data_IF_265441749740
#
_entry.id   IF_265441749740
#
_cell.length_a   1.000
_cell.length_b   1.000
_cell.length_c   1.000
_cell.angle_alpha   90.00
_cell.angle_beta   90.00
_cell.angle_gamma   90.00
#
_symmetry.space_group_name_H-M   'P 1'
#
loop_
_entity.id
_entity.type
_entity.pdbx_description
1 polymer ?
#
# COMPACT_ATOMS: atom_id res chain seq x y z
N UNK A 1 -7.39 28.44 13.41
CA UNK A 1 -7.71 27.46 12.23
C UNK A 1 -7.71 26.02 13.28
N UNK A 2 -7.81 25.29 12.40
CA UNK A 2 -7.43 23.54 13.06
C UNK A 2 -6.39 22.86 11.87
N UNK A 3 -5.22 22.64 11.64
CA UNK A 3 -4.50 21.63 10.77
C UNK A 3 -4.86 20.15 11.38
N UNK A 4 -4.77 19.07 10.42
CA UNK A 4 -5.17 17.92 9.73
C UNK A 4 -3.91 17.67 9.80
N UNK A 5 -3.28 16.31 10.00
CA UNK A 5 -1.83 15.78 10.06
C UNK A 5 -2.30 14.57 9.60
N UNK A 6 -1.53 13.67 8.68
CA UNK A 6 -1.46 12.35 8.47
C UNK A 6 0.33 11.75 9.09
N UNK A 7 0.14 11.22 9.77
CA UNK A 7 1.22 10.51 10.53
C UNK A 7 1.38 8.61 10.23
N UNK A 8 1.95 7.82 10.03
CA UNK A 8 2.26 6.49 9.97
C UNK A 8 3.66 6.09 10.02
N UNK A 9 3.35 4.72 10.67
CA UNK A 9 4.71 3.64 10.53
C UNK A 9 4.10 2.45 9.83
N UNK A 10 5.08 2.40 9.42
CA UNK A 10 5.33 1.10 9.00
C UNK A 10 6.38 0.08 9.12
N UNK A 11 6.56 -1.51 8.78
CA UNK A 11 7.87 -2.47 8.14
C UNK A 11 7.50 -2.57 6.75
N UNK A 12 8.91 -2.82 6.14
CA UNK A 12 9.33 -3.11 5.14
C UNK A 12 9.88 -4.95 5.22
N UNK A 13 8.41 -5.82 4.72
CA UNK A 13 9.17 -7.16 4.87
C UNK A 13 10.21 -7.63 4.29
N UNK A 14 11.94 -8.03 4.67
CA UNK A 14 12.53 -7.52 4.05
C UNK A 14 14.09 -8.23 3.78
N UNK A 15 14.98 -8.81 3.52
CA UNK A 15 16.13 -9.84 3.73
C UNK A 15 17.39 -8.54 4.39
N UNK A 16 17.66 -7.43 3.55
CA UNK A 16 18.18 -6.21 4.29
C UNK A 16 18.16 -4.90 3.33
N UNK A 17 18.61 -3.50 4.05
CA UNK A 17 18.39 -2.43 3.44
C UNK A 17 19.37 -2.43 2.28
N UNK A 18 19.32 -2.60 0.77
CA UNK A 18 20.21 -1.82 -0.20
C UNK A 18 19.87 -0.67 -1.08
N UNK A 19 20.62 -0.23 -1.66
CA UNK A 19 20.58 0.73 -2.56
C UNK A 19 19.16 1.07 -3.26
N UNK A 20 18.61 0.05 -3.69
CA UNK A 20 17.28 0.34 -4.11
C UNK A 20 16.14 0.37 -3.01
N UNK A 21 16.36 -0.31 -1.93
CA UNK A 21 15.05 -0.01 -0.71
C UNK A 21 15.41 1.50 -0.59
N UNK A 22 16.57 1.75 -0.43
CA UNK A 22 17.20 3.52 0.00
C UNK A 22 17.22 4.47 -0.68
N UNK A 23 16.88 3.98 -1.87
CA UNK A 23 16.34 5.34 -3.23
C UNK A 23 14.68 5.12 -3.22
N UNK A 24 13.79 4.32 -2.82
CA UNK A 24 12.20 4.22 -2.94
C UNK A 24 11.95 4.30 -1.89
N UNK A 25 12.21 3.70 -0.45
CA UNK A 25 11.95 4.25 0.72
C UNK A 25 12.76 4.86 1.81
N UNK A 26 13.74 5.53 1.19
CA UNK A 26 14.85 6.09 2.07
C UNK A 26 13.75 7.53 2.85
N UNK A 27 13.51 8.23 1.90
CA UNK A 27 12.21 9.23 2.35
C UNK A 27 11.39 8.91 3.45
N UNK A 28 10.85 7.80 3.32
CA UNK A 28 10.18 7.53 4.80
C UNK A 28 10.62 7.28 6.04
N UNK A 29 11.40 8.16 6.53
CA UNK A 29 12.26 7.68 7.44
C UNK A 29 12.93 6.16 8.07
N UNK A 30 13.74 5.95 7.04
CA UNK A 30 13.84 4.39 6.49
C UNK A 30 15.05 4.23 7.87
N UNK A 31 14.59 3.65 8.58
CA UNK A 31 15.64 2.31 9.77
C UNK A 31 15.92 1.32 9.81
N UNK A 32 17.14 0.41 9.21
CA UNK A 32 17.59 -0.69 8.60
C UNK A 32 17.82 -1.72 10.14
N UNK A 33 18.15 -0.63 11.44
CA UNK A 33 18.20 -1.18 12.57
C UNK A 33 17.05 -1.70 13.70
N UNK A 34 16.12 -1.35 12.98
CA UNK A 34 14.87 -1.57 13.72
C UNK A 34 13.05 -1.63 12.70
N UNK A 35 12.51 -2.88 13.06
CA UNK A 35 12.38 -4.06 14.23
C UNK A 35 13.37 -5.15 14.44
N UNK A 36 14.82 -5.19 13.48
CA UNK A 36 15.47 -5.88 13.30
C UNK A 36 15.00 -7.31 12.20
N UNK A 37 16.27 -8.65 12.55
CA UNK A 37 15.73 -9.43 11.77
C UNK A 37 15.30 -9.44 10.22
N UNK A 38 16.15 -8.40 9.80
CA UNK A 38 15.87 -8.26 8.35
C UNK A 38 15.10 -7.13 7.83
N UNK A 39 13.79 -7.11 8.59
CA UNK A 39 13.30 -5.85 8.59
C UNK A 39 13.45 -4.78 9.18
N UNK A 40 12.86 -4.01 8.25
CA UNK A 40 13.34 -2.27 8.17
C UNK A 40 12.07 -1.34 8.41
N UNK A 41 12.22 -0.35 9.31
CA UNK A 41 10.71 0.63 9.78
C UNK A 41 10.67 1.60 8.89
N UNK A 42 10.20 2.15 8.81
CA UNK A 42 9.72 3.42 8.07
C UNK A 42 8.49 3.99 8.74
N UNK A 43 8.55 5.19 8.26
CA UNK A 43 7.64 6.48 8.81
C UNK A 43 7.31 7.51 7.79
N UNK A 44 5.88 8.02 7.95
CA UNK A 44 5.67 9.38 7.30
C UNK A 44 5.28 10.29 8.86
N UNK A 45 5.80 11.57 8.27
CA UNK A 45 5.75 12.26 10.14
C UNK A 45 5.69 13.61 9.38
N UNK A 46 4.28 14.10 9.46
CA UNK A 46 3.66 14.84 9.24
C UNK A 46 4.74 16.56 9.08
N UNK A 47 5.24 16.72 10.16
CA UNK A 47 6.09 18.00 9.94
C UNK A 47 7.67 17.73 10.00
N UNK A 48 8.02 15.72 9.99
CA UNK A 48 9.48 15.50 9.41
C UNK A 48 9.64 15.79 8.49
N UNK A 49 9.32 14.62 7.84
CA UNK A 49 9.37 13.81 6.06
C UNK A 49 7.41 13.70 5.70
N UNK A 50 7.49 14.48 4.61
CA UNK A 50 6.43 14.05 3.76
C UNK A 50 6.96 13.23 3.13
N UNK A 51 6.45 12.05 2.52
CA UNK A 51 7.14 11.41 1.41
C UNK A 51 6.66 11.96 0.25
N UNK A 52 7.29 12.29 -0.66
CA UNK A 52 6.51 12.56 -2.16
C UNK A 52 7.44 12.47 -3.17
N UNK A 53 6.96 12.15 -4.14
CA UNK A 53 7.21 11.15 -5.87
C UNK A 53 8.35 11.98 -6.41
N UNK A 54 8.52 13.44 -5.64
CA UNK A 54 9.59 14.18 -6.25
C UNK A 54 10.95 13.89 -5.25
N UNK A 55 10.65 13.35 -4.35
CA UNK A 55 11.60 12.78 -3.05
C UNK A 55 12.52 11.64 -3.85
N UNK A 56 11.34 10.26 -4.51
CA UNK A 56 11.58 9.38 -4.71
C UNK A 56 12.32 9.32 -5.97
N UNK A 57 12.41 10.35 -6.92
CA UNK A 57 12.98 11.03 -7.90
C UNK A 57 14.39 11.28 -8.11
N UNK A 58 14.45 11.86 -6.74
CA UNK A 58 16.21 12.31 -6.67
C UNK A 58 16.72 10.80 -5.66
N UNK A 59 16.10 9.71 -4.99
CA UNK A 59 17.11 8.78 -4.73
C UNK A 59 17.03 7.28 -6.22
N UNK A 60 16.28 7.75 -7.00
CA UNK A 60 16.10 6.94 -8.23
C UNK A 60 17.32 7.52 -9.18
N UNK A 61 17.60 8.66 -9.40
CA UNK A 61 18.52 9.20 -9.99
C UNK A 61 19.71 8.99 -8.92
N UNK A 62 20.11 9.00 -7.93
CA UNK A 62 20.85 8.51 -6.83
C UNK A 62 21.58 7.43 -7.49
N UNK A 63 20.20 6.15 -6.96
CA UNK A 63 20.50 4.62 -7.79
C UNK A 63 21.12 4.77 -9.42
N UNK A 64 20.63 5.30 -9.97
CA UNK A 64 21.05 5.34 -11.53
C UNK A 64 22.53 5.68 -11.94
N UNK A 65 23.08 6.83 -10.98
CA UNK A 65 24.03 7.36 -11.08
C UNK A 65 25.31 6.00 -9.84
N UNK A 66 24.90 5.41 -9.42
CA UNK A 66 25.51 4.23 -8.38
C UNK A 66 25.68 3.13 -9.37
N UNK A 67 24.83 2.85 -10.62
CA UNK A 67 24.61 1.77 -11.40
C UNK A 67 25.75 1.63 -12.38
N UNK A 68 25.67 3.02 -12.62
CA UNK A 68 26.32 3.71 -13.84
C UNK A 68 25.63 3.39 -15.16
N UNK A 69 24.31 3.86 -15.05
CA UNK A 69 23.60 4.22 -15.89
C UNK A 69 23.74 5.59 -16.24
N UNK A 70 23.88 5.53 -17.73
CA UNK A 70 23.57 6.66 -18.32
C UNK A 70 22.62 7.74 -18.39
N UNK A 71 22.39 8.78 -17.89
CA UNK A 71 21.70 9.77 -18.29
C UNK A 71 21.82 11.13 -19.06
N UNK A 72 20.70 11.31 -19.34
CA UNK A 72 21.00 12.32 -20.46
C UNK A 72 21.15 13.75 -20.57
N UNK A 73 22.13 14.09 -20.95
CA UNK A 73 23.08 15.42 -20.43
C UNK A 73 22.26 16.67 -19.89
N UNK A 74 20.84 16.87 -20.63
CA UNK A 74 20.33 17.99 -20.44
C UNK A 74 18.92 18.47 -19.68
N UNK A 75 18.45 17.75 -19.06
CA UNK A 75 17.70 18.31 -17.85
C UNK A 75 17.32 16.67 -17.47
N UNK A 76 17.37 16.74 -16.11
CA UNK A 76 16.94 14.98 -15.07
C UNK A 76 15.86 14.73 -15.66
N UNK A 77 16.01 13.30 -15.93
CA UNK A 77 14.91 12.18 -16.24
C UNK A 77 13.92 12.61 -15.48
N UNK A 78 12.05 12.63 -15.92
CA UNK A 78 10.93 12.07 -15.19
C UNK A 78 10.52 11.03 -14.77
N UNK A 79 10.06 10.32 -13.60
CA UNK A 79 9.91 9.23 -13.26
C UNK A 79 9.46 8.13 -14.57
N UNK A 80 9.42 8.25 -14.89
CA UNK A 80 9.07 7.22 -15.86
C UNK A 80 9.79 6.52 -16.98
N UNK A 81 10.36 7.85 -17.60
CA UNK A 81 11.54 7.48 -18.57
C UNK A 81 12.71 6.40 -17.67
N UNK A 82 13.21 7.52 -16.15
CA UNK A 82 14.01 6.73 -15.45
C UNK A 82 13.70 5.32 -15.05
N UNK A 83 12.41 4.91 -14.74
CA UNK A 83 11.85 3.56 -14.49
C UNK A 83 12.25 2.51 -15.77
N UNK A 84 11.97 3.08 -17.01
CA UNK A 84 12.36 2.02 -18.35
C UNK A 84 14.16 2.24 -18.28
N UNK A 85 14.58 3.21 -17.79
CA UNK A 85 16.14 2.60 -17.94
C UNK A 85 16.40 1.86 -16.77
N UNK A 86 15.78 1.75 -15.71
CA UNK A 86 15.96 0.52 -14.25
C UNK A 86 15.45 -0.38 -14.95
N UNK A 87 14.35 -0.67 -15.33
CA UNK A 87 13.71 -1.74 -15.92
C UNK A 87 14.85 -2.69 -16.45
N UNK A 88 15.47 -1.77 -18.01
CA UNK A 88 16.24 -2.49 -18.69
C UNK A 88 17.64 -3.58 -17.77
N UNK A 89 17.83 -2.57 -17.17
CA UNK A 89 19.03 -3.04 -15.96
C UNK A 89 18.86 -3.82 -15.31
N UNK A 90 17.99 -4.35 -14.34
CA UNK A 90 17.03 -4.90 -13.29
C UNK A 90 16.48 -6.47 -14.35
N UNK A 91 16.74 -5.92 -15.67
CA UNK A 91 15.88 -7.28 -16.88
C UNK A 91 13.64 -7.45 -16.58
N UNK A 92 13.29 -6.10 -15.76
CA UNK A 92 11.89 -6.39 -15.21
C UNK A 92 11.11 -5.35 -17.00
N UNK A 93 11.91 -5.06 -18.24
CA UNK A 93 11.60 -4.19 -18.78
C UNK A 93 10.21 -4.89 -19.56
N UNK A 94 10.11 -6.19 -19.37
CA UNK A 94 8.72 -6.72 -20.04
C UNK A 94 7.88 -6.99 -19.14
N UNK A 95 8.08 -6.65 -17.96
CA UNK A 95 7.33 -7.19 -16.59
C UNK A 95 5.56 -6.12 -16.91
N UNK A 96 4.68 -6.75 -17.39
CA UNK A 96 3.28 -5.74 -17.40
C UNK A 96 2.97 -5.08 -16.31
N UNK A 97 2.57 -5.71 -14.93
CA UNK A 97 2.10 -4.63 -14.00
C UNK A 97 3.37 -3.59 -14.07
N UNK A 98 4.61 -3.50 -14.14
CA UNK A 98 5.46 -2.25 -14.14
C UNK A 98 5.13 -1.24 -15.45
N UNK A 99 5.23 -1.68 -16.54
CA UNK A 99 4.58 -1.86 -17.87
C UNK A 99 3.49 -0.27 -17.63
N UNK A 100 2.17 -0.69 -16.98
CA UNK A 100 1.08 -0.35 -16.63
C UNK A 100 1.08 0.84 -15.99
N UNK A 101 2.19 0.68 -14.62
CA UNK A 101 2.00 1.64 -13.44
C UNK A 101 2.85 2.88 -14.57
N UNK A 102 4.08 2.39 -14.71
CA UNK A 102 4.83 3.67 -15.81
C UNK A 102 4.00 4.26 -16.81
N UNK A 103 3.36 3.89 -17.67
CA UNK A 103 2.48 4.66 -18.33
C UNK A 103 0.64 5.05 -17.91
N UNK A 104 0.27 4.84 -16.65
CA UNK A 104 -0.97 5.06 -16.20
C UNK A 104 -0.77 5.86 -15.00
N UNK A 105 -0.04 5.81 -14.40
CA UNK A 105 0.20 6.93 -12.56
C UNK A 105 1.17 8.24 -13.39
N UNK A 106 0.25 8.75 -12.29
CA UNK A 106 1.02 10.19 -12.26
C UNK A 106 2.35 10.43 -11.75
N UNK A 107 2.35 9.66 -10.72
CA UNK A 107 3.69 10.08 -9.97
C UNK A 107 4.18 11.35 -9.44
N UNK A 108 2.67 12.18 -8.94
CA UNK A 108 2.54 13.34 -8.59
C UNK A 108 2.07 13.34 -7.14
N UNK A 109 2.57 14.27 -5.84
CA UNK A 109 2.21 14.41 -5.12
C UNK A 109 2.48 13.29 -4.05
N UNK A 110 2.18 12.49 -3.00
CA UNK A 110 2.44 11.63 -1.95
C UNK A 110 2.97 10.11 -2.16
N UNK A 111 4.14 9.87 -2.59
CA UNK A 111 4.30 8.61 -2.91
C UNK A 111 3.83 7.58 -2.43
N UNK A 112 3.21 6.62 -3.27
CA UNK A 112 2.07 5.50 -2.82
C UNK A 112 2.96 4.14 -2.39
N UNK A 113 2.91 3.48 -1.30
CA UNK A 113 3.26 2.75 -0.91
C UNK A 113 3.48 1.15 -1.94
N UNK A 114 2.54 1.06 -3.03
CA UNK A 114 1.51 0.09 -3.61
C UNK A 114 2.58 0.23 -4.78
N UNK A 115 2.73 1.06 -5.46
CA UNK A 115 3.66 1.50 -6.43
C UNK A 115 5.24 1.38 -6.24
N UNK A 116 5.59 1.74 -5.14
CA UNK A 116 6.80 1.46 -4.73
C UNK A 116 7.53 0.06 -3.88
N UNK A 117 5.89 -0.70 -3.87
CA UNK A 117 6.39 -2.31 -3.41
C UNK A 117 6.24 -2.69 -4.87
N UNK A 118 6.01 -2.41 -6.26
CA UNK A 118 5.76 -3.16 -7.26
C UNK A 118 7.23 -2.57 -8.28
N UNK A 119 7.78 -1.23 -8.02
CA UNK A 119 8.79 -0.81 -8.28
C UNK A 119 10.44 -1.68 -7.65
N UNK A 120 10.57 -1.59 -6.43
CA UNK A 120 11.12 -2.67 -5.66
C UNK A 120 11.45 -4.18 -6.08
N UNK A 121 9.71 -4.89 -6.15
CA UNK A 121 9.60 -6.54 -6.26
C UNK A 121 10.43 -6.34 -7.89
N UNK A 122 10.40 -5.58 -8.69
CA UNK A 122 10.92 -5.87 -9.74
C UNK A 122 12.01 -5.00 -9.97
N UNK A 123 12.90 -4.46 -9.36
CA UNK A 123 14.45 -4.14 -9.41
C UNK A 123 15.10 -4.70 -7.90
N UNK A 124 15.01 -6.18 -7.77
CA UNK A 124 15.39 -6.42 -6.85
C UNK A 124 16.87 -6.71 -6.86
N UNK A 125 17.70 -5.74 -6.09
CA UNK A 125 19.02 -5.97 -5.84
C UNK A 125 19.67 -6.94 -4.94
N UNK A 126 19.00 -7.62 -4.07
CA UNK A 126 19.09 -9.11 -3.01
C UNK A 126 18.25 -8.65 -2.14
N UNK A 127 17.35 -7.54 -2.11
CA UNK A 127 16.65 -7.13 -0.79
C UNK A 127 15.52 -8.08 -0.65
N UNK A 128 14.66 -8.90 -1.58
CA UNK A 128 14.17 -9.54 -1.64
C UNK A 128 12.46 -9.17 -0.50
N UNK A 129 12.44 -7.88 -0.97
CA UNK A 129 10.91 -7.78 0.07
C UNK A 129 9.93 -8.19 -0.63
N UNK A 130 9.06 -8.51 0.45
CA UNK A 130 7.96 -9.62 0.30
C UNK A 130 6.95 -8.87 0.62
N UNK A 131 6.26 -7.93 1.43
CA UNK A 131 5.66 -7.60 2.10
C UNK A 131 5.99 -6.00 2.60
N UNK A 132 4.71 -4.90 2.60
CA UNK A 132 4.97 -4.02 3.53
C UNK A 132 3.74 -3.88 4.53
N UNK A 133 3.79 -4.03 5.78
CA UNK A 133 2.89 -3.51 6.91
C UNK A 133 2.81 -1.83 7.08
N UNK A 134 1.65 -1.47 6.89
CA UNK A 134 1.76 0.12 7.51
C UNK A 134 0.72 0.43 8.23
N UNK A 135 0.74 1.04 9.16
CA UNK A 135 -0.70 1.87 9.77
C UNK A 135 -0.50 3.54 9.84
N UNK A 136 -1.02 3.64 10.00
CA UNK A 136 -1.54 5.80 9.77
C UNK A 136 -2.80 6.36 10.33
N UNK A 137 -2.31 7.30 10.96
CA UNK A 137 -3.82 8.22 11.43
C UNK A 137 -3.49 9.57 10.91
N UNK A 138 -4.79 10.19 10.79
CA UNK A 138 -5.42 11.64 10.92
C UNK A 138 -5.35 12.04 11.77
N UNK A 139 -5.24 12.82 12.67
CA UNK A 139 -5.32 14.10 13.53
C UNK A 139 -5.61 15.09 13.26
N UNK A 140 -6.40 16.06 14.23
CA UNK A 140 -6.39 17.22 14.27
C UNK A 140 -5.74 17.71 15.43
N UNK A 141 -5.41 19.20 14.97
CA UNK A 141 -4.22 19.89 16.69
C UNK A 141 -6.01 20.70 17.60
N UNK A 142 -7.21 20.06 17.06
CA UNK A 142 -8.26 20.58 17.80
C UNK A 142 -9.43 19.51 17.66
N UNK A 143 -10.37 18.70 19.02
CA UNK A 143 -10.95 18.04 18.63
C UNK A 143 -12.26 18.81 17.66
N UNK A 144 -12.15 18.15 16.69
CA UNK A 144 -13.31 18.16 15.88
C UNK A 144 -14.11 17.23 15.25
N UNK A 145 -15.33 17.11 14.63
CA UNK A 145 -16.31 16.15 14.42
C UNK A 145 -15.67 15.58 13.08
N UNK A 146 -15.23 14.01 13.28
CA UNK A 146 -14.76 13.58 11.92
C UNK A 146 -13.44 13.67 11.47
N UNK A 147 -12.50 14.41 12.41
CA UNK A 147 -11.18 14.43 12.05
C UNK A 147 -10.36 14.02 12.82
N UNK A 148 -10.99 13.05 12.93
CA UNK A 148 -9.76 11.85 13.56
C UNK A 148 -10.06 10.38 12.85
N UNK A 149 -9.12 9.43 12.27
CA UNK A 149 -9.30 8.43 11.47
C UNK A 149 -7.84 7.89 11.65
N UNK A 150 -8.33 6.35 11.58
CA UNK A 150 -6.71 5.48 11.43
C UNK A 150 -6.93 4.71 9.89
N UNK A 151 -5.85 4.35 8.94
CA UNK A 151 -5.49 3.64 8.45
C UNK A 151 -4.64 2.32 8.46
N UNK A 152 -4.85 1.25 7.73
CA UNK A 152 -3.84 0.23 7.77
C UNK A 152 -3.65 -0.21 6.25
N UNK A 153 -3.00 -0.98 6.02
CA UNK A 153 -2.60 -1.84 4.91
C UNK A 153 -1.23 -3.00 5.19
N UNK A 154 -1.42 -3.81 4.34
CA UNK A 154 -0.72 -4.93 4.60
C UNK A 154 -0.75 -5.15 2.80
N UNK A 155 0.08 -4.84 2.28
CA UNK A 155 0.84 -4.88 0.56
C UNK A 155 1.73 -6.17 0.25
N UNK A 156 1.35 -6.98 -0.16
CA UNK A 156 2.38 -8.46 -0.91
C UNK A 156 1.78 -8.57 -2.26
N UNK A 157 2.79 -9.28 -2.63
CA UNK A 157 2.60 -9.80 -4.09
C UNK A 157 1.37 -10.48 -4.52
N UNK A 158 1.03 -11.71 -3.45
CA UNK A 158 -0.09 -12.47 -2.85
C UNK A 158 -1.36 -11.36 -2.57
N UNK A 159 -0.95 -10.94 -1.89
CA UNK A 159 -2.56 -10.14 -1.21
C UNK A 159 -2.34 -8.51 -0.71
N UNK A 160 -3.23 -8.03 -0.83
CA UNK A 160 -3.04 -6.81 -0.45
C UNK A 160 -4.30 -6.44 0.39
N UNK A 161 -4.58 -5.72 1.64
CA UNK A 161 -5.35 -5.44 2.26
C UNK A 161 -5.24 -4.00 2.72
N UNK A 162 -6.24 -3.34 2.58
CA UNK A 162 -6.56 -1.99 2.90
C UNK A 162 -7.84 -1.57 4.17
N UNK A 163 -7.45 -1.12 5.22
CA UNK A 163 -8.43 -0.76 5.68
C UNK A 163 -8.70 0.72 6.45
N UNK A 164 -9.59 1.50 6.85
CA UNK A 164 -9.57 2.57 7.57
C UNK A 164 -11.15 2.42 8.25
N UNK A 165 -10.62 3.05 9.62
CA UNK A 165 -11.55 3.54 10.70
C UNK A 165 -13.08 4.69 10.07
N UNK A 166 -13.05 5.05 9.35
CA UNK A 166 -14.48 5.36 8.57
C UNK A 166 -15.03 4.98 8.03
N UNK A 167 -14.58 3.63 7.64
CA UNK A 167 -15.62 2.62 6.83
C UNK A 167 -16.24 1.71 7.83
N UNK A 168 -15.76 1.87 8.83
CA UNK A 168 -17.38 1.39 10.11
C UNK A 168 -18.39 2.54 10.38
N UNK A 169 -17.92 3.81 10.47
CA UNK A 169 -19.19 4.69 10.31
C UNK A 169 -20.01 4.33 9.39
N UNK A 170 -19.69 4.55 7.88
CA UNK A 170 -20.23 4.26 6.54
C UNK A 170 -21.21 3.30 6.67
N UNK A 171 -20.46 1.75 7.16
CA UNK A 171 -21.24 0.86 6.80
C UNK A 171 -22.27 0.49 8.07
N UNK A 172 -22.09 1.82 8.99
CA UNK A 172 -22.69 1.08 10.59
C UNK A 172 -24.28 2.24 9.78
N UNK A 173 -24.14 3.15 9.19
CA UNK A 173 -25.17 4.13 8.94
C UNK A 173 -26.04 3.37 7.93
N UNK A 174 -25.46 2.75 6.64
CA UNK A 174 -26.13 2.32 5.87
C UNK A 174 -26.84 1.26 6.28
N UNK A 175 -26.08 0.11 6.92
CA UNK A 175 -26.54 -1.15 7.93
C UNK A 175 -27.74 -0.52 8.63
N UNK A 176 -27.97 0.28 9.43
CA UNK A 176 -28.66 0.89 10.23
C UNK A 176 -29.98 1.31 9.54
N UNK A 177 -29.77 1.70 8.16
CA UNK A 177 -30.50 2.41 7.09
C UNK A 177 -31.87 1.07 6.65
N UNK A 178 -31.08 -0.01 6.02
CA UNK A 178 -31.76 -0.93 5.69
C UNK A 178 -32.44 -1.80 6.51
N UNK A 179 -31.40 -2.04 7.96
CA UNK A 179 -32.16 -2.44 8.97
C UNK A 179 -33.96 -1.95 9.36
N UNK A 180 -33.93 -0.73 9.40
CA UNK A 180 -35.00 0.13 9.64
C UNK A 180 -35.95 0.45 8.83
N UNK A 181 -35.68 0.03 8.18
CA UNK A 181 -36.83 -0.14 6.08
C UNK A 181 -36.90 -1.36 6.35
N UNK A 182 -36.20 -2.68 6.94
CA UNK A 182 -36.90 -4.33 6.80
C UNK A 182 -36.12 -4.51 5.52
N UNK A 183 -35.08 -3.71 4.73
CA UNK A 183 -35.03 -4.29 3.45
C UNK A 183 -33.13 -4.93 3.79
N UNK A 184 -33.97 -6.61 3.64
CA UNK A 184 -33.04 -7.92 3.77
C UNK A 184 -32.06 -7.51 2.88
N UNK A 185 -32.24 -7.27 1.58
CA UNK A 185 -31.53 -7.92 0.50
C UNK A 185 -30.55 -6.04 0.12
N UNK A 186 -30.98 -5.31 0.77
CA UNK A 186 -30.06 -4.27 0.99
C UNK A 186 -28.88 -3.97 1.98
N UNK A 187 -29.30 -4.98 3.18
CA UNK A 187 -28.89 -5.39 3.97
C UNK A 187 -27.50 -6.32 3.96
N UNK A 188 -28.27 -7.57 3.31
CA UNK A 188 -27.10 -8.38 3.03
C UNK A 188 -26.13 -8.25 1.20
N UNK A 189 -26.64 -7.29 0.81
CA UNK A 189 -26.09 -6.36 -0.48
C UNK A 189 -24.77 -5.90 0.43
N UNK A 190 -24.98 -5.00 1.06
CA UNK A 190 -24.06 -4.51 1.89
C UNK A 190 -22.83 -5.40 2.96
N UNK A 191 -23.69 -6.52 3.28
CA UNK A 191 -22.36 -7.32 3.59
C UNK A 191 -21.13 -7.75 2.70
N UNK A 192 -22.05 -8.25 1.56
CA UNK A 192 -21.74 -8.97 0.99
C UNK A 192 -20.58 -8.36 -0.16
N UNK A 193 -20.67 -6.64 -0.22
CA UNK A 193 -19.88 -6.14 -0.85
C UNK A 193 -18.36 -5.79 0.23
N UNK A 194 -18.51 -6.10 1.69
CA UNK A 194 -17.25 -5.67 2.33
C UNK A 194 -16.76 -7.10 2.24
N UNK A 195 -17.30 -8.19 1.88
CA UNK A 195 -16.88 -9.40 2.32
C UNK A 195 -16.11 -9.64 0.28
N UNK A 196 -16.92 -9.26 -0.41
CA UNK A 196 -16.18 -8.56 -1.73
C UNK A 196 -14.73 -8.14 -1.47
N UNK A 197 -15.14 -7.11 -1.04
CA UNK A 197 -13.72 -6.06 -0.60
C UNK A 197 -12.64 -6.67 -0.63
N UNK A 198 -12.70 -7.51 0.98
CA UNK A 198 -11.69 -8.24 0.92
C UNK A 198 -11.43 -9.38 0.10
N UNK A 199 -12.14 -9.78 -0.88
CA UNK A 199 -11.34 -10.74 -1.26
C UNK A 199 -11.06 -10.17 -2.30
N UNK A 200 -11.24 -9.11 -3.02
CA UNK A 200 -10.71 -8.27 -4.09
C UNK A 200 -9.10 -8.15 -4.17
N UNK A 201 -8.86 -8.13 -2.44
CA UNK A 201 -7.60 -7.56 -2.28
C UNK A 201 -6.58 -9.32 -1.99
N UNK A 202 -7.25 -10.24 -2.64
CA UNK A 202 -6.79 -11.46 -3.28
C UNK A 202 -5.73 -11.25 -4.58
N UNK A 203 -4.56 -11.37 -5.24
CA UNK A 203 -4.40 -10.72 -6.68
C UNK A 203 -4.83 -12.43 -7.51
N UNK A 204 -4.46 -13.62 -6.97
CA UNK A 204 -4.87 -15.01 -7.42
C UNK A 204 -6.46 -15.21 -8.09
N UNK A 205 -6.79 -14.72 -9.19
CA UNK A 205 -7.89 -15.10 -9.42
C UNK A 205 -8.80 -16.18 -9.49
N UNK A 206 -8.35 -17.43 -9.52
CA UNK A 206 -8.52 -18.44 -9.27
C UNK A 206 -8.96 -19.16 -7.68
N UNK A 207 -7.58 -18.48 -6.78
CA UNK A 207 -7.58 -18.99 -5.67
C UNK A 207 -8.81 -17.70 -4.76
N UNK A 208 -8.98 -16.15 -5.21
CA UNK A 208 -9.96 -15.58 -4.91
C UNK A 208 -11.31 -16.28 -5.01
N UNK A 209 -11.64 -17.14 -6.60
CA UNK A 209 -12.87 -17.88 -6.16
C UNK A 209 -13.08 -18.63 -6.35
N UNK A 210 -12.29 -19.66 -5.43
CA UNK A 210 -12.81 -20.71 -4.68
C UNK A 210 -12.44 -20.24 -2.76
N UNK A 211 -11.93 -19.35 -2.35
CA UNK A 211 -12.19 -18.74 -1.11
C UNK A 211 -13.51 -17.80 -0.98
N UNK A 212 -14.38 -17.59 -2.00
CA UNK A 212 -15.21 -16.79 -2.18
C UNK A 212 -16.27 -18.06 -1.91
N UNK A 213 -15.93 -19.23 -2.81
CA UNK A 213 -17.01 -20.21 -2.79
C UNK A 213 -16.82 -20.99 -1.30
N UNK A 214 -15.99 -21.10 -0.80
CA UNK A 214 -15.38 -21.67 0.69
C UNK A 214 -15.93 -20.57 1.71
N UNK A 215 -16.17 -19.10 1.65
CA UNK A 215 -17.32 -18.23 2.75
C UNK A 215 -18.53 -18.74 2.76
N UNK A 216 -19.05 -18.46 1.22
CA UNK A 216 -20.09 -18.80 1.09
C UNK A 216 -21.18 -19.78 1.53
N UNK A 217 -20.41 -21.24 1.77
CA UNK A 217 -20.41 -22.22 2.22
C UNK A 217 -20.29 -21.97 4.03
N UNK A 218 -19.40 -21.91 4.56
CA UNK A 218 -19.59 -20.98 5.45
C UNK A 218 -20.58 -20.55 6.50
N UNK A 219 -20.56 -19.40 5.50
CA UNK A 219 -22.00 -18.37 6.31
C UNK A 219 -23.26 -18.97 6.33
N UNK A 220 -23.76 -20.09 4.91
CA UNK A 220 -24.84 -20.98 5.51
C UNK A 220 -24.95 -22.09 6.37
N UNK A 221 -23.55 -22.12 6.80
CA UNK A 221 -23.80 -23.10 7.84
C UNK A 221 -24.08 -22.13 9.36
N UNK A 222 -24.92 -22.90 10.00
CA UNK A 222 -25.25 -21.56 11.06
C UNK A 222 -23.78 -22.07 12.44
N UNK A 223 -23.24 -21.21 12.71
CA UNK A 223 -22.03 -21.27 13.36
C UNK A 223 -22.53 -21.92 15.00
N UNK A 224 -22.34 -23.43 15.09
CA UNK A 224 -22.27 -24.44 16.23
C UNK A 224 -21.44 -23.53 17.26
N UNK A 225 -22.10 -22.64 17.97
CA UNK A 225 -21.60 -22.12 18.81
C UNK A 225 -20.93 -23.08 20.20
N UNK A 226 -19.67 -24.00 19.89
CA UNK A 226 -19.16 -24.68 20.80
C UNK A 226 -19.15 -24.05 21.84
N UNK A 227 -20.01 -24.38 22.37
CA UNK A 227 -20.21 -23.26 24.44
C UNK A 227 -18.64 -24.44 24.72
N UNK A 228 -17.19 -23.99 25.12
CA UNK A 228 -16.39 -24.47 25.95
C UNK A 228 -16.33 -23.39 27.31
#
# INVERSE_FOLDING_TARGET
>A
MANNYYEGTGVLMLDRVTPVIQALFGVFALDESYPGNGHAYIARIAETNDPQWSNVLGGLEDLAAQLGIPMPDDEGLSIPPLLELLAVHFGADQDQELQNLIEQHQFEDSADLEALLLIATCFDDGHDLTAIQFEGCWYCSKPRLFEFGGSGCYLSREVQVFRTSSQALQLGDQLRKAIKASDIEEASALIALEAANLLAGINDEHFRLNVRHRIAERLAQTPTISAD
#
